data_IF_478779514046
#
_entry.id   IF_478779514046
#
_cell.length_a   1.000
_cell.length_b   1.000
_cell.length_c   1.000
_cell.angle_alpha   90.00
_cell.angle_beta   90.00
_cell.angle_gamma   90.00
#
_symmetry.space_group_name_H-M   'P 1'
#
loop_
_entity.id
_entity.type
_entity.pdbx_description
1 polymer ?
#
# COMPACT_ATOMS: atom_id res chain seq x y z
N UNK A 1 -53.90 -48.15 -9.13
CA UNK A 1 -52.67 -48.78 -8.40
C UNK A 1 -51.64 -48.55 -9.47
N UNK A 2 -50.85 -47.53 -9.31
CA UNK A 2 -49.84 -46.54 -9.44
C UNK A 2 -48.56 -47.16 -9.01
N UNK A 3 -47.57 -47.51 -9.80
CA UNK A 3 -46.36 -47.13 -9.10
C UNK A 3 -45.79 -47.76 -10.60
N UNK A 4 -44.28 -47.50 -11.27
CA UNK A 4 -42.96 -46.52 -11.09
C UNK A 4 -42.49 -46.04 -12.27
N UNK A 5 -41.97 -44.46 -12.56
CA UNK A 5 -40.57 -44.57 -12.15
C UNK A 5 -40.83 -43.07 -12.29
N UNK A 6 -40.19 -42.35 -10.72
CA UNK A 6 -39.69 -41.21 -10.63
C UNK A 6 -38.31 -40.26 -11.05
N UNK A 7 -38.24 -39.97 -11.78
CA UNK A 7 -37.02 -38.97 -11.72
C UNK A 7 -37.34 -37.68 -11.87
N UNK A 8 -37.42 -36.94 -10.31
CA UNK A 8 -37.20 -35.61 -9.84
C UNK A 8 -36.68 -34.66 -11.05
N UNK A 9 -37.14 -33.69 -11.02
CA UNK A 9 -37.19 -32.31 -11.28
C UNK A 9 -37.34 -31.88 -10.36
N UNK A 10 -35.65 -31.15 -9.44
CA UNK A 10 -35.76 -30.19 -8.55
C UNK A 10 -34.79 -29.42 -8.94
N UNK A 11 -35.27 -27.94 -9.45
CA UNK A 11 -34.70 -26.70 -9.15
C UNK A 11 -34.36 -26.17 -7.95
N UNK A 12 -33.05 -26.44 -7.32
CA UNK A 12 -32.31 -25.50 -6.40
C UNK A 12 -30.86 -26.04 -6.06
N UNK A 13 -29.89 -24.98 -6.95
CA UNK A 13 -29.02 -24.49 -5.91
C UNK A 13 -28.60 -23.85 -6.96
N UNK A 14 -28.46 -22.80 -7.17
CA UNK A 14 -27.96 -21.07 -7.03
C UNK A 14 -27.16 -20.85 -6.09
N UNK A 15 -25.73 -21.39 -5.91
CA UNK A 15 -24.82 -21.38 -4.96
C UNK A 15 -24.59 -19.74 -4.91
N UNK A 16 -25.41 -18.63 -4.84
CA UNK A 16 -25.27 -17.57 -4.40
C UNK A 16 -24.46 -17.49 -2.53
N UNK A 17 -23.33 -17.06 -2.80
CA UNK A 17 -22.26 -16.72 -2.04
C UNK A 17 -22.97 -15.52 -1.00
N UNK A 18 -23.57 -15.90 -0.03
CA UNK A 18 -24.36 -15.15 0.98
C UNK A 18 -23.89 -15.24 2.11
N UNK A 19 -22.38 -14.92 3.37
CA UNK A 19 -22.96 -14.33 4.37
C UNK A 19 -21.64 -13.51 4.43
N UNK A 20 -22.53 -12.09 5.47
CA UNK A 20 -21.65 -11.30 5.74
C UNK A 20 -20.31 -11.92 6.73
N UNK A 21 -20.49 -12.92 7.05
CA UNK A 21 -19.70 -13.97 8.34
C UNK A 21 -18.26 -14.04 7.43
N UNK A 22 -18.28 -14.41 6.33
CA UNK A 22 -17.27 -15.29 5.51
C UNK A 22 -16.37 -14.00 4.79
N UNK A 23 -17.07 -13.16 4.37
CA UNK A 23 -16.57 -12.08 3.96
C UNK A 23 -15.85 -11.08 5.16
N UNK A 24 -16.38 -10.99 6.51
CA UNK A 24 -15.79 -10.76 7.45
C UNK A 24 -14.49 -11.33 8.04
N UNK A 25 -14.70 -12.79 7.87
CA UNK A 25 -13.39 -13.70 8.65
C UNK A 25 -12.44 -13.37 7.09
N UNK A 26 -13.05 -13.59 5.99
CA UNK A 26 -11.68 -13.30 4.66
C UNK A 26 -11.23 -11.85 5.29
N UNK A 27 -11.78 -11.07 5.54
CA UNK A 27 -11.32 -9.86 6.27
C UNK A 27 -10.60 -9.39 7.28
N UNK A 28 -10.73 -10.50 8.22
CA UNK A 28 -9.93 -10.54 9.24
C UNK A 28 -9.02 -11.14 8.98
N UNK A 29 -8.61 -12.23 8.14
CA UNK A 29 -7.69 -12.71 7.59
C UNK A 29 -6.75 -12.33 6.62
N UNK A 30 -7.47 -11.21 6.46
CA UNK A 30 -6.60 -10.44 4.63
C UNK A 30 -5.48 -9.35 5.71
N UNK A 31 -6.23 -8.90 6.97
CA UNK A 31 -5.93 -7.88 7.76
C UNK A 31 -4.96 -8.58 9.70
N UNK A 32 -5.12 -10.06 9.39
CA UNK A 32 -4.78 -10.67 10.73
C UNK A 32 -2.97 -10.02 10.66
N UNK A 33 -2.43 -8.94 11.69
CA UNK A 33 -1.45 -8.63 11.66
C UNK A 33 -0.58 -9.89 12.33
N UNK A 34 0.13 -10.40 11.25
CA UNK A 34 1.25 -11.82 10.63
C UNK A 34 2.33 -10.95 11.47
N UNK A 35 2.23 -10.14 10.92
CA UNK A 35 4.02 -9.35 11.55
C UNK A 35 3.51 -8.39 12.40
N UNK A 36 4.38 -8.71 13.87
CA UNK A 36 4.03 -8.00 14.86
C UNK A 36 5.49 -7.13 15.41
N UNK A 37 5.64 -5.98 15.09
CA UNK A 37 6.81 -5.69 15.71
C UNK A 37 6.49 -4.89 17.00
N UNK A 38 7.58 -5.54 18.13
CA UNK A 38 8.04 -5.05 19.47
C UNK A 38 9.25 -3.89 19.59
N UNK A 39 9.11 -2.25 19.86
CA UNK A 39 9.92 -1.45 19.67
C UNK A 39 10.67 -1.61 21.41
N UNK A 40 11.70 -1.35 21.47
CA UNK A 40 12.61 -0.60 22.37
C UNK A 40 12.81 0.38 21.96
N UNK A 41 11.56 1.39 22.52
CA UNK A 41 11.30 2.45 22.70
C UNK A 41 12.65 3.43 23.20
N UNK A 42 13.32 4.73 22.28
CA UNK A 42 14.02 5.65 22.45
C UNK A 42 13.44 6.59 23.76
N UNK A 43 13.71 6.29 24.38
CA UNK A 43 13.27 7.15 25.90
C UNK A 43 13.97 8.82 25.87
N UNK A 44 14.66 8.77 24.99
CA UNK A 44 15.43 10.54 24.86
C UNK A 44 14.39 11.39 24.09
N UNK A 45 13.29 10.38 23.11
CA UNK A 45 12.41 11.49 22.60
C UNK A 45 11.00 11.80 23.42
N UNK A 46 11.28 13.50 23.02
CA UNK A 46 10.95 14.34 23.63
C UNK A 46 8.90 14.52 22.56
N UNK A 47 8.78 13.97 21.38
CA UNK A 47 8.28 14.59 20.63
C UNK A 47 6.50 13.79 21.17
N UNK A 48 5.63 14.76 21.03
CA UNK A 48 4.16 14.63 21.52
C UNK A 48 3.55 14.13 20.38
N UNK A 49 3.29 14.37 19.51
CA UNK A 49 2.82 13.94 17.55
C UNK A 49 3.36 13.51 16.73
N UNK A 50 3.08 12.59 15.99
CA UNK A 50 3.61 12.47 14.88
C UNK A 50 2.70 12.75 13.62
N UNK A 51 3.47 13.17 12.25
CA UNK A 51 2.64 13.94 11.32
C UNK A 51 3.10 13.30 10.21
N UNK A 52 2.71 12.38 9.60
CA UNK A 52 3.04 10.84 8.80
C UNK A 52 2.51 11.69 7.33
N UNK A 53 2.82 12.28 6.12
CA UNK A 53 2.67 12.28 4.61
C UNK A 53 2.78 11.90 3.69
N UNK A 54 2.15 10.82 2.91
CA UNK A 54 2.41 10.77 1.00
C UNK A 54 2.93 11.57 1.04
N UNK A 55 3.42 11.44 -0.11
CA UNK A 55 3.90 13.16 -0.97
C UNK A 55 3.39 13.05 -2.33
N UNK A 56 3.30 11.87 -3.04
CA UNK A 56 2.45 11.75 -4.81
C UNK A 56 0.99 12.05 -4.73
N UNK A 57 0.96 13.06 -5.10
CA UNK A 57 -0.86 13.41 -4.75
C UNK A 57 -1.21 13.95 -3.46
N UNK A 58 -0.51 13.73 -2.55
CA UNK A 58 -0.48 14.47 -1.18
C UNK A 58 0.19 16.11 -0.94
N UNK A 59 1.54 15.84 -0.11
CA UNK A 59 1.77 16.62 0.58
C UNK A 59 2.56 17.33 -0.31
N UNK A 60 3.13 16.51 -1.49
CA UNK A 60 4.39 16.93 -2.80
C UNK A 60 3.29 18.12 -3.76
N UNK A 61 2.13 17.76 -3.61
CA UNK A 61 1.41 18.62 -4.62
C UNK A 61 0.92 20.15 -4.07
N UNK A 62 1.35 20.76 -2.53
CA UNK A 62 0.65 21.73 -2.03
C UNK A 62 2.07 22.61 -2.36
N UNK A 63 1.69 23.96 -2.47
CA UNK A 63 2.47 24.95 -2.76
C UNK A 63 3.19 25.43 -1.41
N UNK A 64 3.80 26.57 -1.19
CA UNK A 64 5.13 26.87 -0.14
C UNK A 64 3.97 27.50 0.83
N UNK A 65 2.92 27.71 0.74
CA UNK A 65 2.12 28.87 2.15
C UNK A 65 1.47 27.89 2.52
N UNK A 66 0.74 26.28 2.03
CA UNK A 66 0.16 25.29 2.50
C UNK A 66 1.14 24.74 3.13
N UNK A 67 2.16 24.62 2.63
CA UNK A 67 3.61 23.15 3.49
C UNK A 67 3.23 24.03 4.27
N UNK A 68 3.60 25.44 4.63
CA UNK A 68 4.52 26.53 5.71
C UNK A 68 3.59 25.72 6.84
N UNK A 69 1.98 26.39 6.09
CA UNK A 69 0.77 26.53 7.28
C UNK A 69 0.56 24.83 8.07
N UNK A 70 1.12 23.79 7.42
CA UNK A 70 1.05 22.35 8.17
C UNK A 70 2.28 22.33 8.59
N UNK A 71 3.49 22.66 8.60
CA UNK A 71 4.60 22.58 9.38
C UNK A 71 3.96 23.49 10.97
N UNK A 72 3.72 24.69 10.59
CA UNK A 72 3.45 25.21 11.67
C UNK A 72 2.17 24.40 12.57
N UNK A 73 1.23 23.99 11.96
CA UNK A 73 0.58 23.24 13.00
C UNK A 73 1.03 21.97 13.76
N UNK A 74 1.73 21.54 12.97
CA UNK A 74 3.33 20.18 13.32
C UNK A 74 3.77 20.76 14.63
N UNK A 75 4.65 22.00 14.14
CA UNK A 75 5.15 22.83 15.48
C UNK A 75 4.46 22.92 16.87
N UNK A 76 3.82 23.56 16.19
CA UNK A 76 2.42 23.76 17.67
C UNK A 76 1.79 22.82 18.80
N UNK A 77 2.37 21.79 18.11
CA UNK A 77 1.75 20.13 18.70
C UNK A 77 3.18 19.82 18.96
N UNK A 78 4.17 20.06 18.81
CA UNK A 78 5.72 19.71 19.34
C UNK A 78 6.25 17.93 18.24
N UNK A 79 5.60 18.08 17.21
CA UNK A 79 5.21 17.17 15.96
C UNK A 79 6.79 16.81 15.31
N UNK A 80 6.41 15.81 15.41
CA UNK A 80 7.92 14.74 14.10
C UNK A 80 7.08 15.07 12.96
N UNK A 81 8.08 14.95 11.90
CA UNK A 81 7.34 15.36 10.47
C UNK A 81 8.45 13.56 9.87
N UNK A 82 7.06 12.89 9.27
CA UNK A 82 7.47 11.75 8.54
C UNK A 82 7.29 12.09 6.98
N UNK A 83 7.70 11.21 6.22
CA UNK A 83 7.15 11.18 4.81
C UNK A 83 7.36 9.78 4.66
N UNK A 84 5.67 9.56 4.24
CA UNK A 84 5.89 7.83 3.69
C UNK A 84 4.98 7.44 2.34
N UNK A 85 6.49 7.55 1.39
CA UNK A 85 6.53 7.18 0.01
C UNK A 85 6.56 5.84 -0.77
N UNK A 86 5.86 5.54 -1.27
CA UNK A 86 6.02 4.16 -2.77
C UNK A 86 7.24 4.42 -3.21
N UNK A 87 8.15 5.87 -3.71
CA UNK A 87 9.56 5.85 -4.10
C UNK A 87 10.53 5.41 -3.40
N UNK A 88 11.73 5.10 -4.38
CA UNK A 88 13.09 4.80 -3.65
C UNK A 88 13.30 6.52 -3.34
N UNK A 89 14.50 5.95 -2.50
CA UNK A 89 15.55 7.06 -1.95
C UNK A 89 15.94 8.10 -3.24
N UNK A 90 16.44 7.60 -4.36
CA UNK A 90 16.83 8.09 -5.23
C UNK A 90 15.80 9.09 -6.16
N UNK A 91 14.37 8.43 -6.38
CA UNK A 91 13.01 8.94 -6.79
C UNK A 91 12.90 10.19 -5.58
N UNK A 92 12.77 9.45 -4.46
CA UNK A 92 12.79 10.68 -3.68
C UNK A 92 13.37 12.12 -3.82
N UNK A 93 14.83 12.05 -4.28
CA UNK A 93 16.05 13.37 -4.67
C UNK A 93 15.44 14.19 -5.64
N UNK A 94 14.98 13.15 -6.77
CA UNK A 94 14.22 13.45 -7.85
C UNK A 94 12.93 14.22 -7.95
N UNK A 95 12.52 13.78 -6.92
CA UNK A 95 10.61 14.22 -6.40
C UNK A 95 11.28 16.08 -6.03
N UNK A 96 12.19 15.80 -5.14
CA UNK A 96 12.81 17.17 -4.83
C UNK A 96 12.85 17.99 -5.61
N UNK A 97 13.94 18.08 -6.69
CA UNK A 97 14.96 18.76 -7.39
C UNK A 97 13.86 19.36 -8.50
N UNK A 98 12.72 18.38 -9.19
CA UNK A 98 11.41 18.52 -9.56
C UNK A 98 10.81 19.93 -9.28
N UNK A 99 10.38 19.49 -7.83
CA UNK A 99 9.78 20.32 -7.08
C UNK A 99 10.45 21.82 -6.69
N UNK A 100 11.93 21.96 -6.66
CA UNK A 100 12.58 23.19 -6.47
C UNK A 100 12.88 23.58 -7.98
N UNK A 101 12.65 23.12 -9.24
CA UNK A 101 12.56 23.70 -10.19
C UNK A 101 11.46 24.62 -10.27
N UNK A 102 10.22 24.23 -9.84
CA UNK A 102 8.96 25.28 -9.59
C UNK A 102 8.44 26.07 -8.80
N UNK A 103 9.96 26.17 -7.89
CA UNK A 103 9.88 27.30 -6.31
C UNK A 103 9.41 26.39 -5.20
N UNK A 104 9.70 25.08 -5.69
CA UNK A 104 8.44 24.48 -4.03
C UNK A 104 9.88 23.84 -3.49
N UNK A 105 9.53 24.15 -2.28
CA UNK A 105 10.86 23.80 -1.62
C UNK A 105 10.29 22.68 -0.47
N UNK A 106 10.28 21.53 -0.62
CA UNK A 106 9.56 20.32 0.57
C UNK A 106 10.73 20.83 1.78
N UNK A 107 10.01 20.64 2.97
CA UNK A 107 10.93 20.65 4.31
C UNK A 107 11.57 19.52 4.59
N UNK A 108 12.75 19.20 5.22
CA UNK A 108 13.31 17.95 5.28
C UNK A 108 13.11 17.11 6.38
N UNK A 109 12.10 16.04 6.01
CA UNK A 109 11.54 14.88 7.27
C UNK A 109 12.39 15.34 8.26
N UNK A 110 11.95 14.76 9.76
CA UNK A 110 12.31 14.07 10.64
C UNK A 110 12.70 12.66 10.12
N UNK A 111 11.76 11.97 9.52
CA UNK A 111 12.05 10.80 9.11
C UNK A 111 12.10 10.28 7.45
N UNK A 112 12.08 9.57 6.82
CA UNK A 112 11.59 9.51 5.51
C UNK A 112 11.44 7.76 5.11
N UNK A 113 10.43 7.14 5.00
CA UNK A 113 9.67 6.23 4.73
C UNK A 113 9.69 5.71 3.70
N UNK A 114 10.21 5.04 2.76
CA UNK A 114 10.58 4.73 1.08
C UNK A 114 10.02 3.26 0.62
N UNK A 115 10.06 3.18 -0.64
CA UNK A 115 9.49 2.03 -1.06
C UNK A 115 8.48 1.22 -0.46
N UNK A 116 7.88 1.42 -0.32
CA UNK A 116 6.43 1.73 0.29
C UNK A 116 6.72 0.87 1.81
N UNK A 117 7.42 1.43 2.42
CA UNK A 117 7.58 1.16 3.75
C UNK A 117 8.91 0.11 4.13
N UNK A 118 9.50 -0.32 3.12
CA UNK A 118 10.91 -1.12 3.24
C UNK A 118 12.00 -0.59 3.93
N UNK A 119 12.06 0.92 3.91
CA UNK A 119 13.68 1.18 4.38
C UNK A 119 13.23 2.62 5.08
N UNK A 120 13.26 2.82 6.29
CA UNK A 120 13.35 4.22 6.86
C UNK A 120 14.60 4.78 7.51
N UNK A 121 14.89 6.55 6.86
CA UNK A 121 15.84 6.75 7.10
C UNK A 121 15.56 7.92 8.38
N UNK A 122 16.08 8.16 9.03
CA UNK A 122 16.24 9.17 10.75
C UNK A 122 17.41 10.49 9.52
N UNK A 123 16.92 11.46 9.66
CA UNK A 123 17.47 13.06 9.35
C UNK A 123 18.34 13.25 10.21
N UNK A 124 19.77 13.38 9.56
CA UNK A 124 21.13 13.98 10.75
C UNK A 124 21.02 15.30 10.94
N UNK A 125 21.77 15.64 11.99
CA UNK A 125 22.50 17.26 12.11
C UNK A 125 22.69 18.14 10.98
N UNK A 126 22.78 17.47 9.82
CA UNK A 126 23.78 18.01 8.84
C UNK A 126 22.60 18.07 7.86
N UNK A 127 21.33 17.62 7.99
CA UNK A 127 20.46 17.44 7.10
C UNK A 127 20.45 15.89 6.11
N UNK A 128 21.38 15.48 6.23
CA UNK A 128 21.55 14.19 5.72
C UNK A 128 20.56 12.86 5.84
N UNK A 129 20.46 11.87 5.05
CA UNK A 129 19.39 10.39 5.78
C UNK A 129 20.57 9.31 6.23
N UNK A 130 20.28 8.76 7.47
CA UNK A 130 20.91 7.95 7.72
C UNK A 130 19.78 6.36 7.65
N UNK A 131 20.03 5.58 7.40
CA UNK A 131 19.10 4.01 6.95
C UNK A 131 19.20 3.55 8.59
N UNK A 132 17.69 3.32 9.03
CA UNK A 132 17.50 2.76 10.17
C UNK A 132 18.14 1.31 10.10
N UNK A 133 18.90 0.98 10.78
CA UNK A 133 19.47 -0.71 10.84
C UNK A 133 18.34 -1.45 11.48
N UNK A 134 17.94 -0.28 12.86
CA UNK A 134 17.17 -1.27 13.68
C UNK A 134 15.48 -1.71 12.86
N UNK A 135 15.01 -0.92 11.42
CA UNK A 135 14.23 -1.39 10.76
C UNK A 135 14.47 -2.29 9.98
N UNK A 136 15.65 -2.52 9.83
CA UNK A 136 16.28 -3.76 9.10
C UNK A 136 15.98 -5.00 9.13
N UNK A 137 16.42 -4.83 10.55
CA UNK A 137 16.61 -6.33 11.69
C UNK A 137 15.68 -6.68 12.23
N UNK A 138 14.32 -5.88 12.33
CA UNK A 138 13.05 -6.08 12.55
C UNK A 138 12.66 -6.64 11.19
N UNK A 139 12.57 -6.32 10.19
CA UNK A 139 12.09 -7.00 8.68
C UNK A 139 12.49 -8.66 8.83
N UNK A 140 14.24 -8.69 8.94
CA UNK A 140 14.71 -10.16 8.64
C UNK A 140 14.00 -11.23 9.87
N UNK A 141 13.80 -10.47 10.68
CA UNK A 141 12.83 -11.33 12.15
C UNK A 141 11.60 -11.69 11.64
N UNK A 142 10.60 -10.99 10.43
CA UNK A 142 9.59 -11.66 9.78
C UNK A 142 9.69 -13.09 9.16
N UNK A 143 10.89 -13.62 9.33
CA UNK A 143 11.03 -14.93 8.64
C UNK A 143 10.60 -14.91 6.87
N UNK A 144 10.20 -13.78 6.47
CA UNK A 144 10.26 -13.04 4.96
C UNK A 144 11.40 -13.85 4.16
N UNK A 145 10.71 -14.93 2.94
CA UNK A 145 11.83 -14.97 2.11
C UNK A 145 11.62 -14.85 0.82
N UNK A 146 12.36 -14.11 -0.06
CA UNK A 146 12.42 -13.25 -1.03
C UNK A 146 12.06 -14.67 -2.11
N UNK A 147 12.84 -15.65 -2.26
CA UNK A 147 12.69 -16.50 -2.88
C UNK A 147 11.35 -17.35 -2.69
N UNK A 148 11.51 -17.77 -1.58
CA UNK A 148 10.67 -18.72 -1.26
C UNK A 148 8.89 -18.18 -1.33
N UNK A 149 8.91 -16.68 -1.57
CA UNK A 149 7.52 -15.45 -1.97
C UNK A 149 7.21 -15.89 -3.97
N UNK A 150 8.66 -15.48 -4.20
CA UNK A 150 9.02 -15.45 -5.87
C UNK A 150 8.30 -16.40 -6.26
N UNK A 151 8.85 -17.98 -5.91
CA UNK A 151 8.98 -19.29 -5.99
C UNK A 151 7.43 -19.68 -6.03
N UNK A 152 6.93 -19.22 -4.66
CA UNK A 152 5.13 -19.59 -4.05
C UNK A 152 4.57 -18.93 -5.44
N UNK A 153 4.94 -17.91 -5.39
CA UNK A 153 3.84 -17.02 -6.41
C UNK A 153 3.86 -17.05 -8.10
N UNK A 154 5.43 -17.87 -8.34
CA UNK A 154 5.54 -18.23 -9.91
C UNK A 154 4.55 -19.62 -9.70
N UNK A 155 4.85 -20.47 -8.97
CA UNK A 155 4.08 -21.93 -8.88
C UNK A 155 2.70 -21.50 -9.01
N UNK A 156 1.86 -20.71 -8.33
CA UNK A 156 0.42 -19.97 -8.46
C UNK A 156 0.33 -19.41 -9.77
N UNK A 157 1.12 -18.90 -10.40
CA UNK A 157 0.86 -18.31 -11.46
C UNK A 157 0.33 -18.84 -12.80
N UNK A 158 1.36 -20.08 -12.47
CA UNK A 158 1.61 -21.35 -13.84
C UNK A 158 0.21 -22.23 -13.72
N UNK A 159 -0.64 -22.35 -12.68
CA UNK A 159 -1.97 -23.07 -12.36
C UNK A 159 -2.94 -22.55 -13.84
N UNK A 160 -3.54 -23.63 -14.05
CA UNK A 160 -4.64 -23.32 -15.22
C UNK A 160 -5.51 -22.16 -14.45
N UNK A 161 -5.57 -21.60 -13.39
CA UNK A 161 -6.67 -20.75 -13.03
C UNK A 161 -5.99 -19.37 -13.59
N UNK A 162 -4.39 -19.01 -13.50
CA UNK A 162 -4.06 -18.23 -13.85
C UNK A 162 -3.07 -17.84 -15.29
N UNK A 163 -3.00 -18.94 -16.05
CA UNK A 163 -3.11 -19.01 -17.75
C UNK A 163 -3.91 -18.38 -18.57
N UNK A 164 -3.06 -18.05 -19.37
CA UNK A 164 -4.20 -17.61 -20.60
C UNK A 164 -4.14 -18.45 -21.64
N UNK A 165 -5.55 -18.63 -22.02
CA UNK A 165 -6.18 -19.97 -22.80
C UNK A 165 -5.38 -19.73 -24.50
N UNK A 166 -4.45 -20.40 -25.40
CA UNK A 166 -3.94 -20.79 -26.33
C UNK A 166 -3.98 -19.79 -27.16
N UNK A 167 -5.36 -19.47 -27.51
CA UNK A 167 -5.99 -18.62 -28.28
C UNK A 167 -5.71 -16.86 -28.16
N UNK A 168 -5.80 -16.78 -26.63
CA UNK A 168 -5.23 -15.27 -26.12
C UNK A 168 -3.82 -14.99 -26.36
N UNK A 169 -3.25 -16.47 -26.44
CA UNK A 169 -1.07 -16.60 -26.02
C UNK A 169 -0.70 -15.87 -27.41
N UNK A 170 -2.18 -16.42 -28.39
CA UNK A 170 -1.27 -16.68 -29.81
C UNK A 170 -1.60 -14.67 -30.71
N UNK A 171 -2.71 -13.80 -29.61
CA UNK A 171 -2.89 -12.50 -29.69
C UNK A 171 -1.47 -11.61 -29.31
N UNK A 172 -0.72 -12.52 -28.50
CA UNK A 172 0.11 -11.46 -27.55
C UNK A 172 1.51 -10.73 -28.78
N UNK A 173 1.56 -9.70 -28.66
CA UNK A 173 2.37 -8.86 -29.68
C UNK A 173 4.16 -9.54 -29.54
N UNK A 174 4.84 -9.58 -30.74
CA UNK A 174 5.89 -9.97 -30.53
C UNK A 174 6.16 -11.40 -28.94
N UNK A 175 5.66 -12.22 -28.90
CA UNK A 175 5.48 -13.77 -28.33
C UNK A 175 6.66 -14.09 -28.27
N UNK A 176 7.73 -13.59 -29.12
CA UNK A 176 9.10 -14.99 -28.64
C UNK A 176 9.96 -13.95 -28.02
N UNK A 177 10.20 -12.80 -28.19
CA UNK A 177 10.29 -11.73 -27.29
C UNK A 177 10.14 -11.65 -25.97
N UNK A 178 8.40 -11.70 -26.18
CA UNK A 178 8.05 -11.79 -24.72
C UNK A 178 8.52 -13.18 -24.19
N UNK A 179 8.41 -14.44 -25.06
CA UNK A 179 8.83 -15.59 -24.19
C UNK A 179 10.37 -15.31 -23.53
N UNK A 180 11.19 -15.14 -24.08
CA UNK A 180 12.53 -14.34 -23.55
C UNK A 180 12.89 -13.43 -22.48
N UNK A 181 11.84 -12.38 -22.73
CA UNK A 181 11.86 -11.24 -21.73
C UNK A 181 10.85 -12.09 -19.98
N UNK A 182 9.97 -12.85 -20.30
CA UNK A 182 9.27 -13.38 -19.53
C UNK A 182 8.95 -15.04 -19.40
N UNK A 183 9.83 -15.88 -19.16
CA UNK A 183 9.94 -17.15 -19.63
C UNK A 183 9.15 -17.55 -18.82
N UNK A 184 8.76 -17.65 -17.37
CA UNK A 184 8.20 -17.89 -16.24
C UNK A 184 6.77 -17.60 -16.72
N UNK A 185 6.22 -16.03 -16.72
CA UNK A 185 5.08 -15.72 -16.65
C UNK A 185 4.52 -15.43 -18.35
N UNK A 186 5.06 -15.07 -19.40
CA UNK A 186 4.54 -14.82 -20.80
C UNK A 186 3.20 -15.00 -21.02
N UNK A 187 2.54 -16.29 -20.40
CA UNK A 187 1.46 -16.62 -20.92
C UNK A 187 0.74 -16.78 -19.67
N UNK A 188 0.70 -16.18 -18.53
CA UNK A 188 0.47 -15.90 -17.47
C UNK A 188 -0.56 -15.08 -17.62
N UNK A 189 -1.98 -14.31 -16.57
CA UNK A 189 -2.52 -13.52 -16.10
C UNK A 189 -1.68 -12.53 -15.06
N UNK A 190 -0.45 -13.32 -14.35
CA UNK A 190 0.22 -12.57 -13.88
C UNK A 190 1.48 -12.42 -14.13
N UNK A 191 2.41 -11.50 -13.91
CA UNK A 191 3.57 -11.17 -13.71
C UNK A 191 4.33 -10.82 -12.85
N UNK A 192 5.76 -11.41 -12.61
CA UNK A 192 6.97 -10.81 -11.76
C UNK A 192 7.52 -9.59 -12.43
N UNK A 193 7.52 -8.31 -11.50
CA UNK A 193 8.49 -7.61 -12.04
C UNK A 193 9.36 -6.59 -10.57
N UNK A 194 10.64 -6.20 -11.25
CA UNK A 194 11.47 -5.20 -9.98
C UNK A 194 11.94 -3.85 -10.69
N UNK A 195 10.88 -2.80 -9.74
CA UNK A 195 11.24 -1.20 -10.34
C UNK A 195 12.20 -0.80 -8.85
N UNK A 196 11.45 -1.31 -7.79
CA UNK A 196 12.22 -0.99 -6.20
C UNK A 196 12.94 -2.04 -5.44
N UNK A 197 13.66 -2.52 -6.09
CA UNK A 197 14.38 -4.05 -5.39
C UNK A 197 14.77 -3.87 -4.02
N UNK A 198 13.98 -4.62 -3.38
CA UNK A 198 14.39 -5.15 -2.43
C UNK A 198 14.52 -6.96 -1.71
N UNK A 199 15.14 -7.15 -0.86
CA UNK A 199 14.73 -8.32 -0.06
C UNK A 199 13.77 -8.81 0.32
N UNK A 200 12.79 -7.66 0.33
CA UNK A 200 11.59 -8.16 1.43
C UNK A 200 10.77 -7.43 0.74
N UNK A 201 10.83 -6.96 -0.72
CA UNK A 201 9.04 -6.76 -1.35
C UNK A 201 9.43 -7.23 -2.82
N UNK A 202 8.64 -7.65 -3.06
CA UNK A 202 8.18 -8.16 -4.61
C UNK A 202 6.77 -7.62 -5.37
N UNK A 203 6.82 -7.25 -6.29
CA UNK A 203 5.88 -6.75 -7.68
C UNK A 203 5.37 -7.73 -8.36
N UNK A 204 3.88 -7.72 -8.29
CA UNK A 204 3.42 -8.74 -9.31
C UNK A 204 2.13 -8.14 -9.82
N UNK A 205 2.42 -7.84 -11.13
CA UNK A 205 1.03 -7.36 -12.25
C UNK A 205 0.14 -8.51 -12.52
N UNK A 206 -0.91 -7.91 -12.52
CA UNK A 206 -2.50 -8.42 -12.81
C UNK A 206 -3.33 -8.36 -13.97
N UNK A 207 -3.66 -9.20 -14.54
CA UNK A 207 -5.22 -8.78 -15.56
C UNK A 207 -6.03 -8.30 -14.10
N UNK A 208 -7.28 -7.33 -14.39
CA UNK A 208 -8.45 -6.72 -13.67
C UNK A 208 -9.30 -7.67 -12.87
N UNK A 209 -9.14 -8.64 -13.87
CA UNK A 209 -10.43 -9.91 -13.79
C UNK A 209 -9.78 -10.88 -12.79
N UNK A 210 -8.33 -11.26 -12.25
CA UNK A 210 -8.12 -11.76 -11.95
C UNK A 210 -7.36 -11.84 -10.01
N UNK A 211 -7.14 -10.25 -10.06
CA UNK A 211 -6.51 -9.69 -8.88
C UNK A 211 -6.93 -9.98 -7.62
N UNK A 212 -8.54 -9.91 -7.56
CA UNK A 212 -9.43 -10.48 -6.03
C UNK A 212 -9.25 -12.07 -5.88
N UNK A 213 -9.36 -12.94 -6.79
CA UNK A 213 -9.18 -14.24 -6.37
C UNK A 213 -7.52 -14.72 -6.21
N UNK A 214 -6.40 -13.44 -6.70
CA UNK A 214 -5.20 -13.82 -6.61
C UNK A 214 -4.45 -13.35 -5.68
N UNK A 215 -5.04 -12.34 -5.05
CA UNK A 215 -4.80 -12.17 -3.41
C UNK A 215 -5.17 -13.15 -2.41
N UNK A 216 -6.53 -13.93 -2.40
CA UNK A 216 -6.64 -14.85 -1.92
C UNK A 216 -5.37 -16.00 -1.58
N UNK A 217 -5.30 -16.32 -2.63
CA UNK A 217 -4.30 -17.41 -3.34
C UNK A 217 -3.39 -17.31 -2.49
N UNK A 218 -2.80 -16.07 -2.48
CA UNK A 218 -1.63 -15.74 -2.32
C UNK A 218 -1.57 -15.89 -0.80
N UNK A 219 -2.03 -15.45 -0.43
CA UNK A 219 -2.40 -15.01 1.27
C UNK A 219 -2.49 -16.48 2.07
N UNK A 220 -3.56 -17.12 1.46
CA UNK A 220 -3.57 -18.83 1.77
C UNK A 220 -2.18 -19.52 1.34
N UNK A 221 -1.29 -19.64 -0.04
CA UNK A 221 -0.39 -19.94 -0.31
C UNK A 221 0.63 -20.27 0.92
N UNK A 222 0.92 -18.84 0.83
CA UNK A 222 1.85 -18.33 1.96
C UNK A 222 1.79 -18.54 3.61
N UNK A 223 0.72 -18.47 3.71
CA UNK A 223 -0.13 -19.01 5.41
C UNK A 223 0.11 -20.11 5.27
N UNK A 224 -0.24 -21.25 4.14
CA UNK A 224 0.33 -22.94 4.21
C UNK A 224 1.56 -23.32 4.68
N UNK A 225 2.32 -22.26 3.86
CA UNK A 225 3.99 -22.26 4.34
C UNK A 225 4.79 -21.64 5.74
N UNK A 226 3.97 -21.16 6.55
CA UNK A 226 4.36 -20.44 7.59
C UNK A 226 5.04 -19.24 6.50
N UNK A 227 4.79 -18.23 5.78
CA UNK A 227 5.28 -17.11 5.29
C UNK A 227 4.49 -16.12 6.09
N UNK A 228 4.85 -15.71 6.71
CA UNK A 228 4.26 -13.80 7.05
C UNK A 228 4.85 -12.72 6.32
N UNK A 229 3.62 -12.18 5.61
CA UNK A 229 3.74 -11.30 4.52
C UNK A 229 2.68 -10.18 4.77
N UNK A 230 2.90 -9.14 4.31
CA UNK A 230 1.69 -7.70 3.50
C UNK A 230 1.31 -8.25 2.40
N UNK A 231 0.49 -7.96 2.16
CA UNK A 231 -0.58 -7.78 0.71
C UNK A 231 -0.92 -6.60 0.59
N UNK A 232 -0.29 -5.57 -0.55
CA UNK A 232 -0.93 -4.55 -1.16
C UNK A 232 -1.21 -4.27 -2.08
N UNK A 233 -1.95 -3.67 -2.37
CA UNK A 233 -2.65 -3.69 -3.65
C UNK A 233 -2.47 -1.94 -3.87
N UNK A 234 -1.77 -1.70 -5.73
CA UNK A 234 -1.87 -0.82 -6.36
C UNK A 234 -2.69 -0.72 -7.69
N UNK A 235 -2.50 0.78 -8.02
CA UNK A 235 -3.24 0.74 -9.36
C UNK A 235 -2.12 1.60 -10.46
N UNK A 236 -1.73 1.70 -10.71
CA UNK A 236 -0.76 2.10 -11.93
C UNK A 236 -1.24 2.66 -13.54
N UNK A 237 -2.00 3.76 -13.42
CA UNK A 237 -1.96 4.45 -14.64
C UNK A 237 -1.45 4.26 -16.23
N UNK A 238 -1.37 4.04 -16.99
CA UNK A 238 -0.54 4.17 -18.36
C UNK A 238 0.45 5.41 -17.62
N UNK A 239 0.57 6.24 -17.68
CA UNK A 239 1.49 7.27 -17.29
C UNK A 239 2.42 6.91 -16.06
N UNK A 240 1.98 6.17 -15.20
CA UNK A 240 3.08 5.66 -14.25
C UNK A 240 3.86 4.37 -15.02
N UNK A 241 3.57 3.90 -15.85
CA UNK A 241 4.05 2.32 -16.13
C UNK A 241 4.94 3.00 -17.02
N UNK A 242 4.78 4.28 -18.35
CA UNK A 242 5.69 4.93 -19.16
C UNK A 242 6.73 5.63 -18.37
N UNK A 243 6.77 6.39 -17.09
CA UNK A 243 7.62 6.55 -15.97
C UNK A 243 8.62 6.13 -15.97
N UNK A 244 8.49 4.52 -15.77
CA UNK A 244 9.30 3.68 -15.47
C UNK A 244 10.69 3.89 -16.45
N UNK A 245 10.26 4.37 -17.89
CA UNK A 245 11.70 3.79 -18.93
C UNK A 245 12.21 2.68 -18.86
N UNK A 246 11.12 1.64 -18.51
CA UNK A 246 11.75 0.49 -18.81
C UNK A 246 11.21 -0.89 -19.60
N UNK A 247 11.72 -1.03 -20.69
CA UNK A 247 11.44 -1.92 -21.59
C UNK A 247 10.03 -3.31 -20.97
N UNK A 248 11.04 -3.77 -20.40
CA UNK A 248 10.69 -5.56 -19.41
C UNK A 248 9.58 -4.73 -19.11
N UNK A 249 9.52 -3.97 -18.56
CA UNK A 249 7.99 -3.40 -17.42
C UNK A 249 7.28 -3.07 -18.64
N UNK A 250 7.22 -2.14 -19.40
CA UNK A 250 6.09 -1.79 -20.84
C UNK A 250 5.77 -3.20 -21.08
N UNK A 251 6.83 -3.96 -21.15
CA UNK A 251 6.36 -5.20 -22.10
C UNK A 251 5.29 -6.38 -21.38
N UNK A 252 5.47 -6.57 -19.77
CA UNK A 252 5.09 -6.89 -19.12
C UNK A 252 3.37 -6.34 -18.83
N UNK A 253 3.43 -5.30 -18.86
CA UNK A 253 2.31 -4.19 -18.79
C UNK A 253 0.82 -4.68 -19.83
N UNK A 254 1.76 -4.20 -20.79
CA UNK A 254 0.83 -4.34 -22.22
C UNK A 254 -0.33 -5.45 -22.41
N UNK A 255 -0.23 -6.40 -21.96
CA UNK A 255 -1.77 -7.49 -22.09
C UNK A 255 -2.12 -7.24 -21.20
N UNK A 256 -1.64 -6.94 -19.60
CA UNK A 256 -2.02 -7.55 -18.60
C UNK A 256 -3.12 -6.00 -17.93
N UNK A 257 -2.46 -4.73 -18.71
CA UNK A 257 -3.45 -3.66 -18.50
C UNK A 257 -5.04 -3.71 -19.04
N UNK A 258 -5.66 -3.15 -18.46
CA UNK A 258 -7.12 -2.44 -18.79
C UNK A 258 -7.31 -1.94 -19.88
N UNK A 259 -8.85 -1.80 -20.73
CA UNK A 259 -8.98 -1.18 -21.02
C UNK A 259 -8.47 0.68 -21.47
N UNK A 260 -8.06 1.45 -20.28
CA UNK A 260 -7.61 2.38 -19.86
C UNK A 260 -5.90 2.22 -20.20
N UNK A 261 -5.25 0.86 -20.13
CA UNK A 261 -3.66 0.45 -19.97
C UNK A 261 -3.12 0.52 -18.70
N UNK A 262 -4.39 1.10 -17.57
CA UNK A 262 -3.98 0.82 -16.43
C UNK A 262 -3.58 -0.98 -16.13
N UNK A 263 -2.59 -1.02 -15.14
CA UNK A 263 -1.90 -2.32 -14.50
C UNK A 263 -2.35 -2.23 -13.08
N UNK A 264 -3.03 -3.16 -12.86
CA UNK A 264 -3.51 -3.45 -11.16
C UNK A 264 -2.06 -4.48 -10.54
N UNK A 265 -1.50 -3.97 -9.26
CA UNK A 265 -0.43 -4.09 -9.02
C UNK A 265 -0.64 -5.07 -7.61
N UNK A 266 -0.31 -6.60 -7.34
CA UNK A 266 0.15 -6.85 -5.50
C UNK A 266 1.51 -6.86 -5.49
N UNK A 267 1.71 -5.76 -4.08
CA UNK A 267 2.94 -5.99 -3.71
C UNK A 267 2.77 -6.99 -2.58
N UNK A 268 4.07 -7.91 -2.21
CA UNK A 268 3.89 -8.94 -1.45
C UNK A 268 5.50 -8.93 -0.66
N UNK A 269 5.04 -7.96 0.79
CA UNK A 269 6.09 -7.75 1.42
C UNK A 269 6.09 -7.99 2.96
N UNK A 270 7.72 -8.07 3.55
CA UNK A 270 7.81 -8.31 4.78
C UNK A 270 7.57 -7.23 5.85
N UNK A 271 7.34 -6.26 5.43
CA UNK A 271 6.28 -5.31 5.81
C UNK A 271 5.74 -4.20 4.66
N UNK A 272 4.40 -2.92 5.54
CA UNK A 272 4.15 -2.00 4.91
C UNK A 272 4.31 -0.58 5.03
N UNK A 273 3.80 0.50 4.91
CA UNK A 273 3.66 1.88 4.97
C UNK A 273 3.49 1.51 6.63
N UNK A 274 2.28 0.61 6.76
CA UNK A 274 1.80 1.12 8.57
C UNK A 274 2.61 0.24 9.27
N UNK A 275 3.46 -0.78 8.79
CA UNK A 275 4.23 -0.90 9.97
C UNK A 275 5.35 -0.29 10.36
N UNK A 276 5.72 0.29 9.37
CA UNK A 276 6.72 1.23 8.89
C UNK A 276 6.49 2.76 10.51
N UNK A 277 5.48 3.15 10.07
CA UNK A 277 4.67 4.46 10.97
C UNK A 277 4.48 3.58 12.40
N UNK A 278 3.78 2.51 12.68
CA UNK A 278 3.59 1.61 13.98
C UNK A 278 5.31 1.51 14.45
N UNK A 279 6.29 0.96 13.97
CA UNK A 279 7.65 0.96 14.39
C UNK A 279 8.00 2.65 14.99
N UNK A 280 8.09 3.51 14.15
CA UNK A 280 8.25 4.63 14.12
C UNK A 280 8.00 5.58 15.33
N UNK A 281 6.21 5.15 15.49
CA UNK A 281 5.57 5.54 16.59
C UNK A 281 5.93 5.45 17.95
N UNK A 282 6.48 3.97 18.03
CA UNK A 282 6.51 3.12 19.27
C UNK A 282 8.14 3.63 19.43
N UNK A 283 9.03 3.32 18.36
CA UNK A 283 10.34 4.23 18.60
C UNK A 283 10.61 5.56 19.54
N UNK A 284 9.29 6.39 18.81
CA UNK A 284 9.28 8.10 19.21
C UNK A 284 8.19 7.89 20.95
N UNK A 285 8.15 6.72 21.06
CA UNK A 285 6.89 6.77 22.25
C UNK A 285 5.77 7.57 21.98
N UNK A 286 5.16 7.94 20.61
CA UNK A 286 4.12 8.72 20.49
C UNK A 286 3.01 8.05 20.66
N UNK A 287 1.73 8.23 21.35
CA UNK A 287 0.11 7.40 21.21
C UNK A 287 -0.34 7.31 19.81
N UNK A 288 -0.90 6.10 19.61
CA UNK A 288 -1.47 6.30 18.69
C UNK A 288 -2.96 7.77 18.01
N UNK A 289 -3.28 7.89 19.22
CA UNK A 289 -4.29 9.17 19.26
C UNK A 289 -3.34 10.47 18.71
N UNK A 290 -2.27 10.37 18.96
CA UNK A 290 -1.45 11.42 18.77
C UNK A 290 -0.57 11.36 17.01
N UNK A 291 -0.50 10.24 16.56
CA UNK A 291 0.11 9.90 15.06
C UNK A 291 -1.51 10.75 14.17
N UNK A 292 -1.01 11.10 13.01
CA UNK A 292 -1.80 12.22 12.05
C UNK A 292 -1.07 11.40 10.46
N UNK A 293 -2.01 10.61 10.07
CA UNK A 293 -1.91 10.17 9.04
C UNK A 293 -2.40 11.01 7.64
N UNK A 294 -1.95 10.91 6.23
CA UNK A 294 -2.42 11.74 5.29
C UNK A 294 -1.96 10.75 3.85
N UNK A 295 -3.05 10.97 2.96
CA UNK A 295 -2.86 10.11 2.09
C UNK A 295 -4.19 9.76 1.03
N UNK A 296 -3.85 9.63 -0.40
CA UNK A 296 -4.60 9.62 -1.84
C UNK A 296 -4.74 8.16 -1.88
N UNK A 297 -3.61 7.35 -1.99
CA UNK A 297 -3.51 6.41 -3.04
C UNK A 297 -4.02 4.70 -2.38
N UNK A 298 -4.32 3.51 -2.71
CA UNK A 298 -4.51 2.36 -2.32
C UNK A 298 -3.16 2.04 -1.41
N UNK A 299 -1.83 2.19 -1.90
CA UNK A 299 -0.82 2.12 -0.80
C UNK A 299 -1.22 2.43 0.31
N UNK A 300 -1.82 3.83 0.78
CA UNK A 300 -2.04 4.15 2.06
C UNK A 300 -3.23 3.40 2.36
N UNK A 301 -4.14 2.85 2.21
CA UNK A 301 -5.23 2.05 2.95
C UNK A 301 -4.66 1.36 4.16
N UNK A 302 -3.55 0.61 3.83
CA UNK A 302 -3.03 0.19 5.60
C UNK A 302 -2.95 0.96 6.09
N UNK A 303 -2.52 2.17 6.05
CA UNK A 303 -2.45 3.51 7.46
C UNK A 303 -3.96 3.57 7.90
N UNK A 304 -5.05 3.16 7.23
CA UNK A 304 -6.04 3.26 7.61
C UNK A 304 -6.98 2.44 8.73
N UNK A 305 -6.61 1.21 9.07
CA UNK A 305 -6.77 0.72 9.84
C UNK A 305 -5.75 0.17 11.23
N UNK A 306 -4.89 1.02 11.50
CA UNK A 306 -4.16 0.86 12.43
C UNK A 306 -4.69 1.60 14.07
N UNK A 307 -5.26 2.66 13.96
CA UNK A 307 -6.18 3.36 15.11
C UNK A 307 -5.82 4.67 14.85
N UNK A 308 -4.84 4.87 13.62
CA UNK A 308 -4.46 6.42 13.65
C UNK A 308 -5.17 7.46 13.59
N UNK A 309 -5.05 8.97 13.71
CA UNK A 309 -6.23 9.90 12.87
C UNK A 309 -5.38 9.65 11.42
N UNK A 310 -6.01 8.94 10.33
CA UNK A 310 -5.88 8.99 9.21
C UNK A 310 -7.03 10.35 8.23
N UNK A 311 -6.38 10.88 7.28
CA UNK A 311 -6.74 12.38 6.39
C UNK A 311 -6.92 12.06 5.16
N UNK A 312 -7.52 11.29 4.50
CA UNK A 312 -8.20 11.22 3.09
C UNK A 312 -8.30 12.55 2.40
N UNK A 313 -7.51 12.64 1.35
CA UNK A 313 -7.61 14.33 0.59
C UNK A 313 -8.43 14.11 -0.13
N UNK A 314 -8.79 15.06 -0.74
CA UNK A 314 -10.29 15.13 -1.72
C UNK A 314 -9.99 14.78 -3.04
N UNK A 315 -8.74 14.49 -3.39
CA UNK A 315 -8.18 13.90 -4.81
C UNK A 315 -7.91 12.03 -4.02
N UNK A 316 -8.60 11.73 -3.29
CA UNK A 316 -8.35 10.44 -3.08
C UNK A 316 -8.80 9.03 -3.85
N UNK A 317 -8.26 8.23 -4.25
CA UNK A 317 -8.24 7.19 -5.24
C UNK A 317 -9.52 6.28 -4.94
N UNK A 318 -10.31 5.93 -6.11
CA UNK A 318 -11.20 4.84 -5.64
C UNK A 318 -10.77 3.73 -4.69
N UNK A 319 -9.78 3.27 -4.73
CA UNK A 319 -9.12 1.88 -4.17
C UNK A 319 -9.50 2.34 -2.55
N UNK A 320 -8.65 3.54 -2.22
CA UNK A 320 -8.57 3.93 -0.92
C UNK A 320 -9.91 4.37 -0.39
N UNK A 321 -10.58 4.88 -0.92
CA UNK A 321 -12.21 5.04 -0.67
C UNK A 321 -13.16 3.74 -0.35
N UNK A 322 -12.95 3.30 -1.52
CA UNK A 322 -13.31 1.38 -1.25
C UNK A 322 -13.27 0.92 0.00
N UNK A 323 -11.99 0.82 0.84
CA UNK A 323 -11.02 0.54 2.01
C UNK A 323 -11.84 1.36 2.73
N UNK A 324 -11.43 2.66 3.17
CA UNK A 324 -12.51 3.48 4.16
C UNK A 324 -13.86 2.83 4.08
N UNK A 325 -14.42 2.78 3.60
CA UNK A 325 -16.22 2.73 2.83
C UNK A 325 -16.53 1.13 3.83
N UNK A 326 -15.42 0.40 3.72
CA UNK A 326 -15.44 -1.29 4.53
C UNK A 326 -14.99 -1.45 5.90
N UNK A 327 -14.15 -0.38 6.50
CA UNK A 327 -13.59 -0.47 7.79
C UNK A 327 -15.06 -0.19 8.95
N UNK A 328 -14.85 -0.82 10.09
CA UNK A 328 -15.43 -0.76 10.83
C UNK A 328 -15.52 0.39 11.87
N UNK A 329 -17.04 0.21 12.67
CA UNK A 329 -17.50 2.02 12.93
C UNK A 329 -16.41 2.89 13.60
N UNK A 330 -15.58 1.89 14.83
CA UNK A 330 -14.69 2.64 15.74
C UNK A 330 -13.48 3.31 14.96
N UNK A 331 -12.83 2.45 13.35
CA UNK A 331 -12.13 2.71 13.21
C UNK A 331 -12.22 3.89 11.95
N UNK A 332 -13.94 3.66 11.49
CA UNK A 332 -13.91 5.39 10.67
C UNK A 332 -14.24 6.81 11.41
N UNK A 333 -14.13 6.40 13.15
CA UNK A 333 -14.69 7.70 13.74
C UNK A 333 -13.33 8.53 13.58
N UNK A 334 -12.04 7.43 13.47
CA UNK A 334 -10.64 7.83 12.84
C UNK A 334 -10.57 8.46 11.96
N UNK A 335 -11.00 8.40 10.64
CA UNK A 335 -11.04 9.26 9.65
C UNK A 335 -11.65 10.28 9.14
N UNK A 336 -10.59 11.40 8.33
CA UNK A 336 -11.22 12.73 7.89
C UNK A 336 -10.89 12.14 6.74
N UNK A 337 -12.23 12.88 6.05
CA UNK A 337 -12.58 13.13 4.77
C UNK A 337 -12.20 14.56 3.81
N UNK A 338 -11.42 15.01 3.76
CA UNK A 338 -11.37 16.76 3.22
C UNK A 338 -11.62 16.16 1.73
N UNK A 339 -12.19 18.14 1.69
CA UNK A 339 -13.06 18.45 0.50
C UNK A 339 -11.78 18.05 -0.42
N UNK A 340 -10.57 19.28 0.09
CA UNK A 340 -9.45 20.01 -0.96
C UNK A 340 -8.74 18.94 -1.25
N UNK A 341 -7.87 18.66 -2.34
CA UNK A 341 -6.97 18.40 -2.56
C UNK A 341 -5.03 18.10 -2.01
N UNK A 342 -3.93 17.04 -2.27
CA UNK A 342 -3.11 17.73 -1.51
C UNK A 342 -3.03 18.12 -0.04
N UNK A 343 -2.28 19.03 -0.43
CA UNK A 343 -1.94 19.64 1.14
C UNK A 343 -2.70 20.64 1.31
N UNK A 344 -3.84 21.27 0.76
CA UNK A 344 -4.70 21.78 0.99
C UNK A 344 -5.82 20.80 1.70
N UNK A 345 -6.11 19.54 1.64
CA UNK A 345 -6.84 19.19 2.03
C UNK A 345 -6.30 18.13 3.28
N UNK A 346 -4.81 18.10 3.32
CA UNK A 346 -4.06 18.00 4.75
C UNK A 346 -4.08 19.15 6.15
N UNK A 347 -4.26 20.09 5.54
CA UNK A 347 -5.13 21.32 6.04
C UNK A 347 -6.33 21.38 6.78
N UNK A 348 -7.15 21.15 5.84
CA UNK A 348 -8.73 20.90 5.97
C UNK A 348 -8.18 19.60 7.02
N UNK A 349 -7.80 18.64 7.00
CA UNK A 349 -8.09 17.41 7.60
C UNK A 349 -7.11 17.65 9.45
N UNK A 350 -6.07 18.39 8.96
CA UNK A 350 -5.62 18.58 10.65
C UNK A 350 -6.64 19.48 10.73
N UNK A 351 -6.89 20.42 10.65
CA UNK A 351 -7.65 21.20 11.70
C UNK A 351 -9.13 20.67 12.36
N UNK A 352 -9.61 19.51 11.47
CA UNK A 352 -10.63 18.87 11.77
C UNK A 352 -10.61 17.93 13.10
N UNK A 353 -9.00 17.09 12.76
CA UNK A 353 -8.91 16.14 13.81
C UNK A 353 -8.36 17.12 15.09
N UNK A 354 -7.80 18.11 14.91
CA UNK A 354 -7.57 18.86 15.94
C UNK A 354 -9.13 19.66 16.79
N UNK A 355 -9.68 20.05 15.91
CA UNK A 355 -11.20 20.42 16.50
C UNK A 355 -11.99 19.11 17.34
N UNK A 356 -12.26 17.87 16.52
CA UNK A 356 -12.67 16.49 17.19
C UNK A 356 -11.83 16.21 18.53
N UNK A 357 -10.14 16.18 18.82
CA UNK A 357 -9.60 16.50 19.91
C UNK A 357 -10.46 17.31 20.66
N UNK A 358 -10.26 18.18 20.43
CA UNK A 358 -10.67 19.37 21.64
C UNK A 358 -12.23 19.00 22.33
N UNK A 359 -12.74 18.79 21.43
CA UNK A 359 -14.34 18.26 21.78
C UNK A 359 -14.65 16.85 22.82
N UNK A 360 -13.17 16.30 22.38
CA UNK A 360 -13.66 14.64 23.29
C UNK A 360 -12.64 15.09 25.04
N UNK A 361 -12.04 16.26 24.53
CA UNK A 361 -11.27 17.11 26.32
C UNK A 361 -12.51 17.25 27.41
N UNK A 362 -13.92 18.04 26.31
CA UNK A 362 -15.07 19.16 27.08
C UNK A 362 -16.17 18.03 27.58
N UNK A 363 -15.91 16.88 27.39
CA UNK A 363 -17.51 15.74 27.65
C UNK A 363 -16.17 14.44 28.64
#
# INVERSE_FOLDING_TARGET
MLKSIHSNINSSKCNTFTSKTQLDKFRANTFVDQVSFKSLGDKSSKAEHLFVFDLDGTFADGNMQEIQEALELKNKKNGKLVYATGRTLELYGKLEDKLLEKGIKLPRPDYLITNHGQFIYKKDDNGSFILDNDWKIRQENTGFNHDDVKETIRQLGQTDKYRLPEREVAKIPDLESNKKLDPEFYNSKIAYYEYGASKYFLEFMTMPDVIDEFEKDCLSKLQEKGINSRITREYFPEDSINRSNKDDIKARAQYRANDEKAVHVLFISAADKSDAVEYLREKLNVKKDNTIVAGNGGNDACLTNKGFWFISVGNAEKLLKDFINKLDKNLKERIVIATKKGTAGILEGLNKVFSKKDDQVIN
#
